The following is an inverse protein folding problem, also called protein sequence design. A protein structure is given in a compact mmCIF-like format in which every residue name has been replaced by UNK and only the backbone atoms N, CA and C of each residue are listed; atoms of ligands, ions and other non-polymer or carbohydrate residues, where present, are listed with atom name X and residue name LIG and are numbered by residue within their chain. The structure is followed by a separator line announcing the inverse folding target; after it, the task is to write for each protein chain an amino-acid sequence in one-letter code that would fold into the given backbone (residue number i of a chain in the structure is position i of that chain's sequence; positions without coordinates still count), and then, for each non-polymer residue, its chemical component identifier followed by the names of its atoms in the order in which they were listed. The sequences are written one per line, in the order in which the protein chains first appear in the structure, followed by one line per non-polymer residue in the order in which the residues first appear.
data_IF_564518933289
#
_entry.id   IF_564518933289
#
_cell.length_a   1.000
_cell.length_b   1.000
_cell.length_c   1.000
_cell.angle_alpha   90.00
_cell.angle_beta   90.00
_cell.angle_gamma   90.00
#
_symmetry.space_group_name_H-M   'P 1'
#
loop_
_entity.id
_entity.type
_entity.pdbx_description
1 polymer ?
#
# COMPACT_ATOMS: atom_id res chain seq x y z
N UNK A 1 -8.65 -18.56 -5.07
CA UNK A 1 -9.73 -17.93 -3.99
C UNK A 1 -10.02 -18.83 -2.93
N UNK A 2 -9.62 -18.72 -1.54
CA UNK A 2 -9.71 -19.67 -0.38
C UNK A 2 -11.13 -19.88 -0.73
N UNK A 3 -11.46 -21.40 -0.56
CA UNK A 3 -12.89 -22.27 -0.36
C UNK A 3 -12.57 -22.14 1.15
N UNK A 4 -13.90 -21.53 1.58
CA UNK A 4 -14.13 -21.67 2.95
C UNK A 4 -15.89 -22.59 3.15
N UNK A 5 -15.45 -24.11 4.14
CA UNK A 5 -16.44 -24.72 3.81
C UNK A 5 -17.80 -24.24 4.93
N UNK A 6 -18.80 -24.20 4.12
CA UNK A 6 -20.14 -23.31 4.80
C UNK A 6 -20.30 -24.14 5.87
N UNK A 7 -20.57 -25.19 5.62
CA UNK A 7 -20.71 -26.65 6.56
C UNK A 7 -20.40 -26.51 8.07
N UNK A 8 -21.33 -26.60 9.14
CA UNK A 8 -20.67 -26.72 10.64
C UNK A 8 -19.73 -27.79 10.41
N UNK A 9 -18.67 -27.39 11.27
CA UNK A 9 -17.46 -28.18 11.57
C UNK A 9 -17.56 -29.75 12.44
N UNK A 10 -18.93 -29.24 13.49
CA UNK A 10 -19.19 -30.15 14.73
C UNK A 10 -19.85 -31.33 13.43
N UNK A 11 -21.02 -31.18 12.33
CA UNK A 11 -20.86 -32.21 11.58
C UNK A 11 -20.03 -32.96 11.07
N UNK A 12 -18.99 -32.91 11.10
CA UNK A 12 -17.62 -33.81 10.49
C UNK A 12 -16.77 -33.86 11.63
N UNK A 13 -16.35 -33.32 12.42
CA UNK A 13 -15.57 -33.76 13.72
C UNK A 13 -16.10 -33.25 15.01
N UNK A 14 -15.52 -34.59 16.00
CA UNK A 14 -16.01 -33.93 17.32
C UNK A 14 -15.06 -33.31 17.96
N UNK A 15 -15.98 -32.11 18.84
CA UNK A 15 -14.87 -31.48 18.98
C UNK A 15 -14.72 -31.78 20.88
N UNK A 16 -13.47 -31.64 21.19
CA UNK A 16 -13.15 -32.38 22.58
C UNK A 16 -12.71 -31.03 23.84
N UNK A 17 -11.66 -31.43 24.07
CA UNK A 17 -11.01 -30.08 25.39
C UNK A 17 -10.58 -28.98 24.40
N UNK A 18 -10.00 -28.25 25.43
CA UNK A 18 -9.33 -26.60 25.05
C UNK A 18 -8.15 -27.33 25.19
N UNK A 19 -6.94 -26.89 24.35
CA UNK A 19 -5.55 -27.33 24.00
C UNK A 19 -4.87 -25.68 24.69
N UNK A 20 -5.47 -24.54 24.31
CA UNK A 20 -4.96 -23.35 24.50
C UNK A 20 -6.03 -21.94 23.63
N UNK A 21 -5.63 -21.22 24.47
CA UNK A 21 -6.48 -19.61 23.97
C UNK A 21 -5.75 -18.64 24.22
N UNK A 22 -5.53 -18.03 23.10
CA UNK A 22 -5.03 -16.09 22.32
C UNK A 22 -6.19 -15.39 22.68
N UNK A 23 -5.80 -14.18 22.47
CA UNK A 23 -6.31 -13.31 22.01
C UNK A 23 -7.70 -13.23 21.68
N UNK A 24 -7.92 -13.79 20.27
CA UNK A 24 -8.69 -13.65 19.19
C UNK A 24 -8.79 -15.32 18.84
N UNK A 25 -8.48 -16.44 19.36
CA UNK A 25 -8.61 -17.09 19.06
C UNK A 25 -8.73 -18.43 19.88
N UNK A 26 -9.46 -19.62 19.78
CA UNK A 26 -9.42 -20.89 20.86
C UNK A 26 -8.79 -21.95 20.37
N UNK A 27 -8.21 -23.02 20.64
CA UNK A 27 -7.71 -23.78 19.86
C UNK A 27 -8.08 -25.01 20.87
N UNK A 28 -8.92 -26.09 20.23
CA UNK A 28 -9.91 -27.01 21.05
C UNK A 28 -9.18 -28.58 20.28
N UNK A 29 -9.05 -29.40 20.88
CA UNK A 29 -8.72 -30.94 20.38
C UNK A 29 -9.77 -31.32 19.37
N UNK A 30 -10.21 -32.14 18.47
CA UNK A 30 -11.25 -32.42 17.56
C UNK A 30 -10.62 -33.86 16.93
N UNK A 31 -11.68 -34.38 16.51
CA UNK A 31 -11.70 -35.74 16.25
C UNK A 31 -12.16 -35.87 14.40
N UNK A 32 -11.82 -36.51 13.27
CA UNK A 32 -12.35 -36.51 12.49
C UNK A 32 -13.68 -37.45 13.03
N UNK A 33 -14.80 -37.34 12.19
CA UNK A 33 -15.64 -38.71 12.26
C UNK A 33 -15.52 -39.89 11.28
N UNK A 34 -15.19 -39.29 10.02
CA UNK A 34 -15.15 -40.31 9.28
C UNK A 34 -13.72 -41.27 8.85
N UNK A 35 -12.52 -40.43 9.59
CA UNK A 35 -11.14 -41.34 9.99
C UNK A 35 -11.06 -41.71 11.72
N UNK A 36 -11.38 -40.89 11.82
CA UNK A 36 -10.96 -41.70 13.79
C UNK A 36 -10.20 -40.46 14.07
N UNK A 37 -8.99 -39.58 13.06
CA UNK A 37 -7.77 -39.00 12.67
C UNK A 37 -8.26 -38.05 14.09
N UNK A 38 -6.74 -37.40 15.29
CA UNK A 38 -7.26 -36.19 15.92
C UNK A 38 -6.70 -35.48 15.10
N UNK A 39 -6.81 -34.03 15.28
CA UNK A 39 -6.64 -32.82 14.54
C UNK A 39 -6.76 -31.74 16.31
N UNK A 40 -6.36 -30.70 15.85
CA UNK A 40 -6.24 -29.37 16.64
C UNK A 40 -7.23 -28.29 15.67
N UNK A 41 -8.44 -27.89 16.30
CA UNK A 41 -9.03 -26.74 15.84
C UNK A 41 -9.09 -25.30 16.45
N UNK A 42 -8.53 -24.56 15.41
CA UNK A 42 -8.17 -22.72 15.63
C UNK A 42 -9.12 -22.64 15.68
N UNK A 43 -10.38 -21.99 16.42
CA UNK A 43 -11.24 -21.09 16.45
C UNK A 43 -11.21 -19.68 16.56
N UNK A 44 -11.24 -19.22 15.13
CA UNK A 44 -10.76 -17.34 15.28
C UNK A 44 -11.94 -16.42 15.20
N UNK A 45 -12.11 -15.91 16.31
CA UNK A 45 -13.19 -15.24 15.97
C UNK A 45 -13.52 -13.72 14.74
N UNK A 46 -14.29 -13.68 13.92
CA UNK A 46 -14.62 -12.74 13.38
C UNK A 46 -14.57 -11.41 13.28
N UNK A 47 -13.80 -10.00 13.13
CA UNK A 47 -14.32 -8.86 13.25
C UNK A 47 -16.12 -8.06 12.65
N UNK A 48 -16.65 -8.17 13.08
CA UNK A 48 -17.78 -7.57 12.61
C UNK A 48 -17.75 -6.50 12.02
N UNK A 49 -17.54 -5.52 12.80
CA UNK A 49 -17.33 -4.63 12.47
C UNK A 49 -15.57 -3.83 12.28
N UNK A 50 -15.47 -2.69 11.25
CA UNK A 50 -14.36 -1.88 10.91
C UNK A 50 -13.59 -1.02 13.05
N UNK A 51 -14.65 -0.70 13.31
CA UNK A 51 -14.71 0.01 14.65
C UNK A 51 -14.79 -0.72 15.94
N UNK A 52 -15.18 -2.20 15.53
CA UNK A 52 -15.02 -3.29 16.34
C UNK A 52 -13.60 -3.61 17.34
N UNK A 53 -13.55 -3.43 18.45
CA UNK A 53 -12.05 -3.62 19.26
C UNK A 53 -12.46 -5.09 19.45
N UNK A 54 -12.87 -5.76 18.98
CA UNK A 54 -13.04 -7.73 18.98
C UNK A 54 -13.50 -8.20 17.51
N UNK A 55 -12.28 -8.87 17.42
CA UNK A 55 -11.99 -10.11 16.76
C UNK A 55 -10.93 -9.64 15.38
N UNK A 56 -10.84 -10.73 14.88
CA UNK A 56 -9.72 -10.73 13.92
C UNK A 56 -10.03 -9.80 12.24
N UNK A 57 -9.50 -9.25 11.52
CA UNK A 57 -9.93 -8.85 10.34
C UNK A 57 -10.30 -10.06 9.22
N UNK A 58 -10.78 -9.32 8.03
CA UNK A 58 -10.91 -11.13 7.20
C UNK A 58 -10.24 -11.21 6.77
N UNK A 59 -9.34 -9.90 6.31
CA UNK A 59 -7.91 -10.15 5.48
C UNK A 59 -6.83 -10.77 5.96
N UNK A 60 -6.61 -10.66 7.40
CA UNK A 60 -5.50 -11.16 8.45
C UNK A 60 -5.57 -12.82 7.93
N UNK A 61 -7.45 -13.42 8.48
CA UNK A 61 -7.65 -14.73 8.02
C UNK A 61 -7.28 -15.48 7.10
N UNK A 62 -7.79 -14.75 5.66
CA UNK A 62 -7.61 -15.25 4.66
C UNK A 62 -6.35 -15.39 4.05
N UNK A 63 -4.94 -14.12 4.52
CA UNK A 63 -3.78 -14.38 4.62
C UNK A 63 -3.04 -15.57 5.44
N UNK A 64 -3.72 -15.79 6.50
CA UNK A 64 -2.99 -16.85 7.73
C UNK A 64 -3.68 -18.14 6.75
N UNK A 65 -4.41 -18.39 6.06
CA UNK A 65 -5.39 -19.53 5.52
C UNK A 65 -4.31 -19.92 4.45
N UNK A 66 -4.26 -18.71 3.52
CA UNK A 66 -3.42 -18.72 2.23
C UNK A 66 -2.31 -19.14 2.45
N UNK A 67 -1.63 -18.26 3.24
CA UNK A 67 0.14 -19.07 3.57
C UNK A 67 0.10 -20.85 4.14
N UNK A 68 -1.01 -21.11 5.07
CA UNK A 68 -0.95 -22.37 5.46
C UNK A 68 -1.04 -23.57 4.60
N UNK A 69 -2.24 -23.06 3.37
CA UNK A 69 -2.60 -23.99 1.97
C UNK A 69 -0.95 -23.89 1.11
N UNK A 70 -0.77 -22.69 0.97
CA UNK A 70 0.64 -23.11 0.35
C UNK A 70 1.91 -23.55 0.89
N UNK A 71 1.70 -24.27 2.04
CA UNK A 71 3.57 -24.47 2.69
C UNK A 71 3.07 -26.21 3.23
N UNK A 72 4.10 -26.98 2.92
CA UNK A 72 3.62 -28.75 3.77
C UNK A 72 5.25 -29.22 3.74
N UNK A 73 5.34 -29.18 5.33
CA UNK A 73 7.28 -29.19 5.68
C UNK A 73 7.06 -29.65 7.12
N UNK A 74 7.78 -30.99 7.10
CA UNK A 74 7.80 -31.59 8.16
C UNK A 74 8.21 -30.87 9.62
N UNK A 75 8.69 -29.91 9.58
CA UNK A 75 9.08 -28.76 10.73
C UNK A 75 7.83 -27.66 10.94
N UNK A 76 6.65 -27.36 10.05
CA UNK A 76 5.72 -27.07 10.22
C UNK A 76 4.68 -27.34 10.13
N UNK A 77 3.41 -26.57 10.90
CA UNK A 77 2.28 -27.38 10.60
C UNK A 77 1.14 -27.62 9.75
N UNK A 78 0.57 -28.63 9.75
CA UNK A 78 -0.20 -28.40 8.30
C UNK A 78 -1.38 -28.48 8.56
N UNK A 79 -2.16 -27.47 7.64
CA UNK A 79 -3.67 -26.88 7.57
C UNK A 79 -3.82 -28.34 6.92
N UNK A 80 -5.27 -29.00 7.62
CA UNK A 80 -6.05 -29.85 7.33
C UNK A 80 -7.33 -29.72 5.93
N UNK A 81 -7.75 -28.42 6.84
CA UNK A 81 -9.12 -28.06 6.36
C UNK A 81 -9.33 -26.57 7.17
N UNK A 82 -10.94 -26.00 5.89
CA UNK A 82 -11.12 -24.71 6.66
C UNK A 82 -12.48 -24.67 6.81
N UNK A 83 -13.19 -24.20 7.60
CA UNK A 83 -14.66 -24.07 7.55
C UNK A 83 -15.12 -22.11 8.06
N UNK A 84 -16.27 -22.01 7.82
CA UNK A 84 -16.81 -20.78 8.42
C UNK A 84 -18.28 -20.60 8.66
N UNK A 85 -18.36 -19.90 9.80
CA UNK A 85 -19.60 -19.64 10.03
C UNK A 85 -20.21 -18.25 10.69
N UNK A 86 -20.83 -17.56 11.14
CA UNK A 86 -21.00 -16.39 11.06
C UNK A 86 -20.18 -15.75 11.58
N UNK A 87 -19.63 -15.97 13.17
CA UNK A 87 -19.37 -15.36 13.92
C UNK A 87 -17.63 -15.56 13.83
N UNK A 88 -17.21 -17.21 13.34
CA UNK A 88 -16.11 -17.36 13.54
C UNK A 88 -15.16 -18.24 12.17
N UNK A 89 -14.31 -18.73 11.80
CA UNK A 89 -13.34 -19.00 11.31
C UNK A 89 -12.52 -20.36 12.09
N UNK A 90 -12.77 -21.67 11.83
CA UNK A 90 -12.34 -22.55 11.80
C UNK A 90 -11.29 -22.80 11.17
N UNK A 91 -9.78 -23.29 11.63
CA UNK A 91 -8.67 -23.95 11.12
C UNK A 91 -8.48 -24.94 11.61
N UNK A 92 -9.10 -26.17 10.77
CA UNK A 92 -8.14 -27.45 11.39
C UNK A 92 -6.81 -27.81 10.71
N UNK A 93 -6.14 -27.85 11.71
CA UNK A 93 -4.58 -28.33 11.55
C UNK A 93 -4.29 -29.65 12.32
N UNK A 94 -3.02 -30.19 11.86
CA UNK A 94 -2.39 -31.30 12.63
C UNK A 94 -2.09 -31.06 14.02
N UNK A 95 -2.63 -32.09 14.96
CA UNK A 95 -2.77 -32.05 16.43
C UNK A 95 -1.17 -32.34 16.58
N UNK A 96 -0.54 -31.34 17.22
CA UNK A 96 0.83 -31.46 17.74
C UNK A 96 0.92 -31.41 19.15
N UNK A 97 1.32 -32.90 19.86
CA UNK A 97 0.78 -32.91 21.14
C UNK A 97 1.90 -32.83 22.58
N UNK A 98 3.03 -33.16 21.63
CA UNK A 98 4.36 -32.96 22.39
C UNK A 98 4.68 -31.69 23.63
N UNK A 99 3.92 -30.31 23.33
CA UNK A 99 4.08 -29.32 24.36
C UNK A 99 5.45 -28.58 23.65
N UNK A 100 5.72 -27.77 24.03
CA UNK A 100 6.51 -26.75 24.07
C UNK A 100 7.84 -27.62 24.49
N UNK A 101 8.94 -26.65 23.12
CA UNK A 101 10.13 -27.14 23.70
C UNK A 101 11.37 -26.44 24.55
N UNK A 102 10.91 -25.64 24.90
CA UNK A 102 11.67 -25.10 26.21
C UNK A 102 11.24 -25.81 27.21
N UNK A 103 9.43 -25.95 27.55
CA UNK A 103 9.54 -26.80 28.56
C UNK A 103 10.04 -28.68 28.78
N UNK A 104 10.06 -29.47 27.64
CA UNK A 104 10.83 -30.45 27.18
C UNK A 104 12.20 -30.15 27.55
N UNK A 105 12.55 -29.37 26.74
CA UNK A 105 14.07 -29.07 27.24
C UNK A 105 14.35 -28.84 28.74
N UNK A 106 13.84 -27.85 29.55
CA UNK A 106 13.89 -27.85 30.75
C UNK A 106 13.66 -29.01 31.64
N UNK A 107 12.71 -30.13 31.62
CA UNK A 107 12.90 -31.41 32.12
C UNK A 107 13.90 -32.21 32.60
N UNK A 108 14.79 -31.98 31.18
CA UNK A 108 15.91 -32.71 31.20
C UNK A 108 17.03 -32.47 32.28
N UNK A 109 17.87 -32.81 32.76
CA UNK A 109 18.69 -33.05 33.69
C UNK A 109 20.05 -32.53 33.24
N UNK A 110 20.54 -33.03 31.94
CA UNK A 110 21.33 -31.88 31.26
C UNK A 110 21.25 -31.57 30.13
N UNK A 111 21.54 -30.81 29.25
CA UNK A 111 22.04 -30.33 27.75
C UNK A 111 23.04 -30.74 27.34
N UNK A 112 23.12 -30.74 25.98
CA UNK A 112 24.56 -30.59 25.81
C UNK A 112 24.42 -29.46 24.43
N UNK A 113 25.66 -28.72 24.03
CA UNK A 113 25.28 -28.09 22.58
C UNK A 113 25.14 -28.81 21.39
N UNK A 114 25.74 -29.89 21.87
CA UNK A 114 25.29 -30.51 20.25
C UNK A 114 23.77 -31.27 20.00
N UNK A 115 23.06 -31.57 21.82
CA UNK A 115 21.52 -31.67 21.33
C UNK A 115 20.97 -30.21 21.01
N UNK A 116 21.07 -28.90 21.97
CA UNK A 116 20.70 -27.90 21.47
C UNK A 116 21.16 -27.33 19.70
N UNK A 117 21.76 -27.78 19.10
CA UNK A 117 22.19 -27.97 17.45
C UNK A 117 21.15 -28.27 17.29
N UNK A 118 20.88 -29.87 17.50
CA UNK A 118 20.20 -30.67 16.57
C UNK A 118 18.49 -29.68 16.27
N UNK A 119 18.10 -29.59 17.50
CA UNK A 119 16.78 -28.51 17.95
C UNK A 119 16.79 -27.07 16.87
N UNK A 120 18.10 -26.26 17.36
CA UNK A 120 18.20 -25.21 16.06
C UNK A 120 18.12 -25.78 14.57
N UNK A 121 18.52 -26.57 14.36
CA UNK A 121 18.93 -27.12 13.17
C UNK A 121 17.39 -26.98 12.52
N UNK A 122 16.90 -28.29 13.04
CA UNK A 122 15.35 -28.29 12.95
C UNK A 122 14.13 -27.10 12.30
N UNK A 123 14.59 -25.75 13.68
CA UNK A 123 14.21 -24.48 13.42
C UNK A 123 14.48 -23.98 11.92
N UNK A 124 15.92 -23.81 12.01
CA UNK A 124 16.33 -23.15 10.73
C UNK A 124 15.98 -24.31 9.42
N UNK A 125 15.10 -25.59 9.67
CA UNK A 125 15.37 -26.17 8.03
C UNK A 125 13.74 -25.59 7.99
N UNK A 126 12.55 -25.47 8.71
CA UNK A 126 11.36 -25.09 8.65
C UNK A 126 11.29 -23.25 8.35
N UNK A 127 11.88 -23.12 8.88
CA UNK A 127 12.07 -21.28 8.54
C UNK A 127 12.94 -21.06 6.85
N UNK A 128 13.84 -21.93 6.34
CA UNK A 128 14.52 -21.83 5.30
C UNK A 128 13.31 -22.29 4.41
N UNK A 129 12.21 -23.37 4.69
CA UNK A 129 11.53 -24.01 3.68
C UNK A 129 10.54 -22.40 3.31
N UNK A 130 10.38 -21.40 4.44
CA UNK A 130 9.46 -20.47 4.41
C UNK A 130 9.95 -19.11 3.71
N UNK A 131 11.42 -19.24 3.69
CA UNK A 131 11.97 -18.06 3.07
C UNK A 131 12.37 -18.32 1.91
N UNK A 132 12.43 -19.71 1.52
CA UNK A 132 12.68 -19.26 -0.01
C UNK A 132 11.23 -19.52 -0.63
N UNK A 133 10.23 -19.10 -0.25
CA UNK A 133 9.03 -19.08 -0.80
C UNK A 133 8.63 -17.70 -0.04
N UNK A 134 9.81 -16.61 -0.21
CA UNK A 134 9.27 -15.52 0.59
C UNK A 134 8.57 -15.30 1.90
N UNK A 135 8.10 -16.08 2.42
CA UNK A 135 7.41 -16.09 4.00
C UNK A 135 7.98 -15.81 5.59
N UNK A 136 7.54 -14.44 5.79
CA UNK A 136 8.25 -14.62 7.01
C UNK A 136 7.24 -14.84 7.78
N UNK A 137 7.52 -15.54 8.86
CA UNK A 137 6.48 -15.85 10.08
C UNK A 137 6.59 -14.61 11.19
N UNK A 138 7.62 -14.08 11.61
CA UNK A 138 7.25 -12.75 12.43
C UNK A 138 6.67 -12.90 13.88
N UNK A 139 6.52 -14.29 14.09
CA UNK A 139 6.18 -14.57 15.58
C UNK A 139 7.15 -15.77 16.11
N UNK A 140 8.35 -15.56 15.74
CA UNK A 140 9.33 -16.96 16.30
C UNK A 140 9.23 -16.78 17.59
N UNK A 141 8.61 -17.31 18.50
CA UNK A 141 9.13 -16.95 20.03
C UNK A 141 8.93 -18.86 20.92
N UNK A 142 9.19 -18.90 21.59
CA UNK A 142 9.53 -20.31 22.59
C UNK A 142 7.82 -20.65 22.64
N UNK A 143 7.17 -19.95 22.53
CA UNK A 143 5.46 -20.78 22.65
C UNK A 143 5.39 -21.35 21.21
N UNK A 144 5.50 -20.59 20.31
CA UNK A 144 5.31 -20.86 18.90
C UNK A 144 5.78 -22.54 18.10
N UNK A 145 7.45 -22.70 19.10
CA UNK A 145 8.06 -24.15 18.84
C UNK A 145 7.79 -24.97 19.22
N UNK A 146 6.59 -26.06 18.46
CA UNK A 146 6.50 -27.11 19.47
C UNK A 146 6.90 -28.50 19.04
N UNK A 147 6.81 -29.33 19.92
CA UNK A 147 6.52 -31.13 19.90
C UNK A 147 5.61 -31.82 19.37
N UNK A 148 5.81 -32.55 18.24
CA UNK A 148 5.09 -33.83 17.97
C UNK A 148 4.72 -34.51 19.08
N UNK A 149 5.91 -35.02 19.38
CA UNK A 149 5.80 -36.29 19.96
C UNK A 149 7.18 -36.19 21.20
N UNK A 150 6.33 -35.97 22.59
CA UNK A 150 7.40 -36.06 23.60
C UNK A 150 7.87 -37.35 24.28
N UNK A 151 7.46 -38.49 23.57
CA UNK A 151 8.00 -39.90 23.69
C UNK A 151 8.62 -40.52 23.34
N UNK A 152 9.81 -39.94 22.15
CA UNK A 152 10.87 -40.06 21.65
C UNK A 152 12.22 -39.12 22.16
N UNK A 153 13.68 -39.59 22.14
CA UNK A 153 14.53 -39.45 22.56
C UNK A 153 14.60 -38.38 21.94
N UNK A 154 14.39 -37.66 20.85
CA UNK A 154 14.84 -36.62 20.03
C UNK A 154 13.16 -36.18 19.08
N UNK A 155 12.14 -35.40 19.43
CA UNK A 155 11.29 -34.94 19.36
C UNK A 155 11.07 -34.01 18.10
N UNK A 156 10.54 -34.33 17.26
CA UNK A 156 10.50 -33.35 15.49
C UNK A 156 9.76 -32.17 15.85
N UNK A 157 10.28 -30.86 15.63
CA UNK A 157 9.87 -29.60 16.26
C UNK A 157 8.94 -29.23 15.17
N UNK A 158 7.58 -29.05 15.30
CA UNK A 158 6.55 -27.86 14.52
C UNK A 158 6.71 -26.77 14.71
N UNK A 159 6.79 -25.74 13.75
CA UNK A 159 6.98 -24.30 13.93
C UNK A 159 4.94 -24.05 13.60
N UNK A 160 4.37 -23.47 14.81
CA UNK A 160 2.83 -23.09 14.84
C UNK A 160 2.59 -21.67 14.68
N UNK A 161 1.19 -21.12 14.31
CA UNK A 161 0.77 -20.14 14.72
C UNK A 161 1.50 -18.94 13.75
N UNK A 162 0.55 -19.17 12.74
CA UNK A 162 0.83 -18.27 11.13
C UNK A 162 0.05 -17.29 10.84
N UNK A 163 -0.82 -16.45 12.83
CA UNK A 163 -1.69 -15.31 12.39
C UNK A 163 -0.65 -13.75 12.14
N UNK A 164 0.71 -14.44 12.14
CA UNK A 164 1.53 -12.62 11.85
C UNK A 164 2.36 -12.86 10.50
N UNK A 165 2.24 -14.23 10.12
CA UNK A 165 2.91 -14.38 8.67
C UNK A 165 2.58 -13.53 7.91
N UNK A 166 3.73 -13.30 6.67
CA UNK A 166 3.38 -12.09 5.83
C UNK A 166 4.38 -13.11 4.13
N UNK A 167 3.99 -12.78 3.17
CA UNK A 167 4.55 -13.29 1.76
C UNK A 167 5.07 -11.81 1.69
N UNK A 168 6.40 -11.71 1.75
CA UNK A 168 7.54 -10.08 1.23
C UNK A 168 7.30 -10.35 -0.31
N UNK A 169 6.99 -9.23 -0.80
CA UNK A 169 7.21 -8.91 -2.22
C UNK A 169 8.07 -8.12 -2.63
N UNK A 170 8.93 -8.37 -3.85
CA UNK A 170 9.75 -7.53 -4.27
C UNK A 170 9.29 -6.14 -4.28
N UNK A 171 9.92 -5.19 -4.35
CA UNK A 171 9.65 -3.40 -4.30
C UNK A 171 8.40 -3.13 -3.73
N UNK A 172 7.90 -4.16 -2.99
CA UNK A 172 6.47 -3.41 -1.51
C UNK A 172 7.26 -3.28 -0.55
N UNK A 173 7.36 -2.22 0.25
CA UNK A 173 7.62 -1.83 1.86
C UNK A 173 6.62 -2.24 2.28
N UNK A 174 6.81 -3.20 3.70
CA UNK A 174 5.57 -3.62 4.56
C UNK A 174 6.40 -3.24 5.66
N UNK A 175 5.63 -2.39 6.77
CA UNK A 175 6.40 -1.93 7.84
C UNK A 175 4.82 -1.44 8.55
N UNK A 176 5.06 -2.85 9.64
CA UNK A 176 4.66 -2.80 10.92
C UNK A 176 5.00 -2.88 12.55
N UNK A 177 4.49 -2.98 13.33
CA UNK A 177 4.53 -3.16 15.00
C UNK A 177 3.72 -4.24 15.39
N UNK A 178 4.27 -5.56 15.65
CA UNK A 178 3.78 -6.26 16.25
C UNK A 178 4.66 -7.48 17.06
N UNK A 179 4.18 -8.69 17.24
CA UNK A 179 5.01 -9.57 18.15
C UNK A 179 5.38 -9.24 19.93
N UNK A 180 6.01 -9.91 20.02
CA UNK A 180 6.20 -10.28 21.68
C UNK A 180 7.43 -9.48 22.03
N UNK A 181 7.97 -8.55 23.06
CA UNK A 181 8.84 -7.33 23.11
C UNK A 181 10.12 -8.08 23.04
N UNK A 182 10.28 -8.96 23.46
CA UNK A 182 11.46 -9.60 23.75
C UNK A 182 12.03 -10.52 22.12
N UNK A 183 11.35 -10.86 21.75
CA UNK A 183 12.01 -11.19 20.19
C UNK A 183 11.94 -10.26 19.05
N UNK A 184 11.25 -9.28 19.28
CA UNK A 184 11.14 -8.32 18.06
C UNK A 184 12.70 -8.16 17.73
N UNK A 185 12.64 -7.90 16.22
CA UNK A 185 13.86 -6.86 15.84
C UNK A 185 13.77 -5.54 15.76
N UNK A 186 15.17 -5.09 16.31
CA UNK A 186 14.96 -3.66 16.24
C UNK A 186 14.51 -2.63 14.97
N UNK A 187 14.02 -3.35 13.79
CA UNK A 187 13.54 -2.70 12.44
C UNK A 187 12.15 -2.65 12.84
N UNK A 188 11.22 -3.62 13.67
CA UNK A 188 9.97 -3.66 14.13
C UNK A 188 9.68 -2.60 15.18
N UNK A 189 10.89 -2.32 15.64
CA UNK A 189 10.60 -1.49 16.98
C UNK A 189 10.92 -0.32 17.00
N UNK A 190 11.47 0.03 15.32
CA UNK A 190 11.98 1.41 14.79
C UNK A 190 10.71 2.08 13.77
N UNK A 191 9.89 0.87 13.62
CA UNK A 191 9.05 1.34 12.00
C UNK A 191 9.91 1.74 11.03
N UNK A 192 10.66 0.61 10.83
CA UNK A 192 11.96 0.55 9.82
C UNK A 192 11.06 -0.52 8.23
N UNK A 193 11.42 -0.55 7.56
CA UNK A 193 11.13 -1.91 6.21
C UNK A 193 11.42 -2.98 6.86
N UNK A 194 10.55 -4.18 6.95
CA UNK A 194 10.28 -5.36 7.37
C UNK A 194 10.95 -6.63 6.35
N UNK A 195 11.63 -7.74 6.90
CA UNK A 195 11.06 -8.79 6.00
C UNK A 195 11.91 -10.15 6.14
N UNK A 196 12.37 -10.68 6.00
CA UNK A 196 12.79 -12.03 6.11
C UNK A 196 13.62 -12.18 7.48
N UNK A 197 14.85 -11.05 7.33
CA UNK A 197 15.66 -11.15 8.14
C UNK A 197 14.93 -10.62 9.65
N UNK A 198 14.14 -10.54 9.92
CA UNK A 198 13.50 -10.68 11.14
C UNK A 198 13.34 -11.43 12.35
N UNK A 199 12.75 -12.93 11.45
CA UNK A 199 12.89 -14.12 11.83
C UNK A 199 14.19 -14.67 12.07
N UNK A 200 15.03 -14.04 12.06
CA UNK A 200 17.02 -14.30 11.90
C UNK A 200 16.98 -13.46 13.45
N UNK A 201 16.45 -12.57 13.44
CA UNK A 201 16.75 -12.23 14.92
C UNK A 201 15.92 -12.89 16.25
N UNK A 202 15.11 -13.35 15.90
CA UNK A 202 14.43 -13.98 16.89
C UNK A 202 14.69 -15.15 17.18
N UNK A 203 15.35 -16.23 15.95
CA UNK A 203 16.54 -16.97 16.18
C UNK A 203 17.43 -17.11 17.38
N UNK A 204 18.19 -15.65 16.68
CA UNK A 204 19.40 -15.39 17.93
C UNK A 204 18.82 -15.33 19.27
N UNK A 205 17.77 -14.78 19.64
CA UNK A 205 17.08 -14.60 20.86
C UNK A 205 17.12 -15.80 21.39
N UNK A 206 16.05 -16.53 20.77
CA UNK A 206 15.64 -18.06 21.15
C UNK A 206 16.85 -18.63 20.89
N UNK A 207 17.92 -18.60 20.14
CA UNK A 207 19.26 -19.57 20.38
C UNK A 207 19.76 -19.14 21.90
N UNK A 208 19.69 -17.61 22.23
CA UNK A 208 20.85 -17.28 23.36
C UNK A 208 19.97 -17.93 24.60
N UNK A 209 18.71 -17.89 24.31
CA UNK A 209 17.98 -18.24 25.86
C UNK A 209 18.20 -19.54 25.94
N UNK A 210 18.03 -20.47 25.06
CA UNK A 210 18.30 -22.19 25.12
C UNK A 210 19.65 -22.09 25.60
N UNK A 211 20.36 -21.90 25.32
CA UNK A 211 21.73 -21.75 26.23
C UNK A 211 22.12 -21.55 27.29
N UNK A 212 21.47 -20.48 27.34
CA UNK A 212 21.73 -19.62 29.34
C UNK A 212 20.82 -20.04 29.89
N UNK A 213 19.20 -20.13 29.28
CA UNK A 213 18.21 -19.87 30.03
C UNK A 213 17.84 -18.41 30.32
N UNK A 214 18.57 -17.06 30.29
CA UNK A 214 18.52 -15.66 30.06
C UNK A 214 18.15 -15.27 29.22
N UNK A 215 16.99 -14.12 28.96
CA UNK A 215 16.97 -13.23 27.88
C UNK A 215 18.29 -11.98 27.23
N UNK A 216 18.33 -12.24 26.02
CA UNK A 216 19.30 -11.05 25.95
C UNK A 216 19.37 -9.79 25.88
N UNK A 217 17.60 -9.55 25.94
CA UNK A 217 17.33 -7.75 25.87
C UNK A 217 16.29 -7.66 26.42
N UNK A 218 15.52 -8.53 27.41
CA UNK A 218 14.89 -8.04 28.37
C UNK A 218 15.37 -7.37 30.28
N UNK A 219 14.45 -5.98 30.46
CA UNK A 219 14.48 -5.41 30.83
C UNK A 219 13.70 -5.16 32.03
N UNK A 220 13.88 -4.78 33.35
CA UNK A 220 12.86 -4.77 33.82
C UNK A 220 10.95 -4.43 33.88
N UNK A 221 11.00 -3.42 32.55
CA UNK A 221 10.36 -3.04 32.17
C UNK A 221 9.96 -2.92 30.65
N UNK A 222 9.34 -2.94 29.89
CA UNK A 222 8.96 -2.64 28.46
C UNK A 222 10.02 -1.56 28.03
N UNK A 223 9.82 -0.30 28.78
CA UNK A 223 10.91 0.53 28.06
C UNK A 223 12.20 0.25 27.81
N UNK A 224 12.60 -0.08 28.49
CA UNK A 224 14.13 -0.39 29.11
C UNK A 224 14.18 -2.12 28.19
N UNK A 225 13.51 -3.03 28.12
CA UNK A 225 13.15 -3.94 26.69
C UNK A 225 13.67 -3.22 25.02
N UNK A 226 12.50 -2.26 25.04
CA UNK A 226 12.58 -2.00 23.93
C UNK A 226 13.92 -1.18 23.56
N UNK A 227 14.60 -0.49 24.53
CA UNK A 227 16.12 0.05 24.52
C UNK A 227 17.01 -0.60 24.25
N UNK A 228 16.99 -1.64 25.02
CA UNK A 228 18.46 -2.83 25.16
C UNK A 228 18.12 -3.03 23.01
N UNK A 229 17.34 -3.51 23.16
CA UNK A 229 16.78 -3.80 21.84
C UNK A 229 17.30 -2.87 20.45
N UNK A 230 16.92 -1.37 20.38
CA UNK A 230 17.11 -0.72 19.72
C UNK A 230 18.89 -0.37 19.85
N UNK A 231 19.40 0.07 21.10
CA UNK A 231 20.67 -0.20 21.26
C UNK A 231 21.49 -1.42 21.04
N UNK A 232 20.71 -2.61 20.35
CA UNK A 232 21.73 -4.10 20.68
C UNK A 232 22.43 -4.25 21.65
N UNK A 233 22.22 -3.79 22.98
CA UNK A 233 22.56 -4.22 24.45
C UNK A 233 22.56 -5.74 24.81
N UNK A 234 23.22 -5.98 24.50
CA UNK A 234 23.58 -7.37 25.39
C UNK A 234 25.12 -8.24 25.69
N UNK A 235 25.06 -8.60 26.57
CA UNK A 235 26.54 -9.30 26.35
C UNK A 235 26.35 -10.89 26.78
N UNK A 236 27.61 -11.63 26.84
CA UNK A 236 27.78 -13.34 27.25
C UNK A 236 28.14 -13.35 28.13
N UNK A 237 27.26 -12.88 29.58
CA UNK A 237 28.20 -12.97 30.74
C UNK A 237 28.51 -13.92 31.11
N UNK A 238 30.07 -14.57 32.00
CA UNK A 238 30.17 -15.56 32.62
C UNK A 238 29.51 -16.33 33.22
N UNK A 239 28.70 -15.42 34.31
CA UNK A 239 28.05 -16.40 34.59
C UNK A 239 26.84 -17.39 34.22
N UNK A 240 26.53 -17.24 32.89
CA UNK A 240 25.62 -17.67 32.30
C UNK A 240 26.05 -18.91 30.67
N UNK A 241 27.00 -17.85 30.44
CA UNK A 241 28.13 -18.71 28.99
C UNK A 241 29.59 -19.25 29.39
N UNK A 242 30.24 -19.18 30.71
CA UNK A 242 31.07 -20.10 31.20
C UNK A 242 31.62 -21.55 30.48
N UNK A 243 30.40 -22.31 29.59
CA UNK A 243 30.90 -23.43 29.43
C UNK A 243 30.45 -23.25 28.06
N UNK A 244 29.29 -22.31 27.50
CA UNK A 244 28.95 -22.18 26.07
C UNK A 244 30.32 -22.42 25.52
N UNK A 245 30.47 -22.75 23.81
CA UNK A 245 31.10 -22.67 22.63
C UNK A 245 31.24 -21.19 22.26
N UNK A 246 32.76 -20.86 21.89
CA UNK A 246 32.71 -19.75 20.98
C UNK A 246 32.14 -19.66 19.53
N UNK A 247 31.83 -20.80 19.14
CA UNK A 247 31.20 -20.65 18.01
C UNK A 247 29.47 -20.82 17.84
N UNK A 248 29.39 -20.99 19.36
CA UNK A 248 27.72 -20.82 19.71
C UNK A 248 27.54 -19.21 19.98
N UNK A 249 28.33 -18.85 20.46
CA UNK A 249 28.80 -17.27 21.08
C UNK A 249 28.73 -16.22 19.45
N UNK A 250 29.48 -16.92 18.52
CA UNK A 250 29.68 -16.07 16.90
C UNK A 250 28.26 -16.46 16.40
N UNK A 251 27.62 -17.45 16.39
CA UNK A 251 26.35 -18.11 15.64
C UNK A 251 25.30 -16.76 15.92
N UNK A 252 25.25 -16.44 17.71
CA UNK A 252 24.49 -15.55 17.91
C UNK A 252 24.70 -14.04 17.34
N UNK A 253 26.06 -13.56 17.61
CA UNK A 253 26.69 -12.44 17.39
C UNK A 253 26.44 -12.32 15.90
N UNK A 254 26.58 -12.99 15.14
CA UNK A 254 25.69 -12.33 13.57
C UNK A 254 24.47 -12.84 13.44
N UNK A 255 23.31 -13.17 14.09
CA UNK A 255 21.95 -13.11 14.49
C UNK A 255 21.85 -11.90 14.70
N UNK A 256 21.86 -11.64 15.79
CA UNK A 256 21.73 -10.10 16.66
C UNK A 256 22.46 -8.84 16.45
N UNK A 257 22.24 -8.82 15.02
CA UNK A 257 23.36 -7.60 14.31
C UNK A 257 21.70 -6.60 13.79
N UNK A 258 22.02 -5.11 14.24
CA UNK A 258 21.05 -4.16 13.78
C UNK A 258 20.82 -4.08 12.23
N UNK A 259 22.08 -4.20 11.32
CA UNK A 259 21.91 -3.84 10.06
C UNK A 259 21.07 -5.29 9.34
N UNK A 260 19.89 -5.03 8.94
CA UNK A 260 19.40 -6.22 7.90
C UNK A 260 20.14 -7.07 7.34
N UNK A 261 20.86 -6.29 7.02
CA UNK A 261 21.55 -6.73 5.12
C UNK A 261 23.11 -7.49 5.33
N UNK A 262 23.74 -6.96 7.21
CA UNK A 262 24.74 -8.08 7.75
C UNK A 262 24.43 -9.26 8.76
N UNK A 263 23.23 -8.75 8.65
CA UNK A 263 22.57 -10.19 9.54
C UNK A 263 22.55 -11.42 9.17
N UNK A 264 23.06 -12.29 9.26
CA UNK A 264 23.03 -14.17 8.70
C UNK A 264 21.59 -14.07 8.04
N UNK A 265 21.97 -14.60 6.85
CA UNK A 265 20.36 -15.35 6.20
C UNK A 265 20.55 -16.82 6.61
N UNK A 266 19.20 -16.97 6.15
CA UNK A 266 18.98 -18.54 6.22
C UNK A 266 19.62 -19.62 6.32
N UNK A 267 20.46 -19.17 4.90
CA UNK A 267 21.47 -20.40 4.11
C UNK A 267 22.54 -20.31 4.43
N UNK A 268 22.93 -19.07 5.24
CA UNK A 268 24.23 -18.62 5.71
C UNK A 268 24.18 -19.60 7.38
N UNK A 269 23.40 -18.97 8.21
CA UNK A 269 23.39 -20.08 8.85
C UNK A 269 23.35 -21.31 9.36
N UNK A 270 22.48 -22.14 8.70
CA UNK A 270 22.03 -23.51 8.15
C UNK A 270 23.98 -23.98 7.65
N UNK A 271 25.02 -22.73 7.10
CA UNK A 271 26.55 -23.44 6.61
C UNK A 271 26.94 -22.88 8.14
N UNK A 272 26.37 -22.40 9.23
CA UNK A 272 27.43 -22.09 10.21
C UNK A 272 28.15 -23.39 10.84
N UNK A 273 29.26 -22.84 11.33
CA UNK A 273 30.16 -24.30 11.84
C UNK A 273 29.40 -24.65 12.98
N UNK A 274 28.85 -23.68 13.97
CA UNK A 274 28.15 -24.28 15.15
C UNK A 274 27.15 -25.34 14.67
N UNK A 275 26.06 -25.03 13.75
CA UNK A 275 25.30 -26.13 12.78
C UNK A 275 26.21 -27.03 12.12
N UNK A 276 26.83 -26.89 11.46
CA UNK A 276 27.24 -28.15 10.31
C UNK A 276 28.71 -28.99 11.09
N UNK A 277 29.43 -28.30 12.00
CA UNK A 277 30.91 -29.19 12.32
C UNK A 277 30.66 -30.56 13.26
N UNK A 278 29.24 -30.80 13.79
CA UNK A 278 28.55 -31.74 14.30
C UNK A 278 27.95 -32.97 13.31
N UNK A 279 28.25 -33.03 11.90
CA UNK A 279 27.95 -33.85 11.17
C UNK A 279 29.23 -34.66 10.73
N UNK A 280 29.95 -34.04 11.07
CA UNK A 280 31.52 -34.71 10.68
C UNK A 280 31.71 -35.53 11.57
N UNK A 281 31.35 -35.87 13.12
CA UNK A 281 31.29 -36.71 13.80
C UNK A 281 30.72 -38.06 13.71
N UNK A 282 29.74 -37.87 13.11
CA UNK A 282 29.09 -38.83 12.92
C UNK A 282 28.89 -39.86 11.54
N UNK A 283 29.85 -39.23 10.75
CA UNK A 283 30.01 -40.47 9.82
C UNK A 283 31.54 -41.29 10.09
N UNK A 284 32.32 -40.06 10.87
CA UNK A 284 34.05 -40.34 11.43
C UNK A 284 33.96 -41.25 12.80
N UNK A 285 32.98 -42.19 13.15
CA UNK A 285 32.61 -42.82 13.97
C UNK A 285 32.91 -44.66 13.46
N UNK A 286 33.16 -44.42 12.76
CA UNK A 286 33.47 -46.07 12.39
C UNK A 286 34.61 -46.10 12.38
N UNK A 287 36.22 -45.23 12.69
CA UNK A 287 36.92 -45.60 13.51
C UNK A 287 37.93 -44.59 14.80
N UNK A 288 37.74 -45.57 15.79
CA UNK A 288 39.01 -45.30 16.49
C UNK A 288 38.53 -43.92 17.56
N UNK A 289 38.18 -43.85 18.72
CA UNK A 289 38.32 -43.14 20.31
C UNK A 289 39.14 -41.85 20.11
N UNK A 290 38.53 -40.46 19.87
CA UNK A 290 38.51 -39.59 20.96
C UNK A 290 37.50 -38.84 21.73
N UNK A 291 37.42 -39.15 22.68
CA UNK A 291 36.13 -38.87 23.41
C UNK A 291 36.44 -37.21 23.86
N UNK A 292 35.97 -36.40 23.15
CA UNK A 292 35.99 -35.12 23.44
C UNK A 292 34.58 -34.82 24.37
N UNK A 293 35.32 -34.28 25.46
CA UNK A 293 34.25 -33.94 26.80
C UNK A 293 33.14 -33.16 26.03
N UNK A 294 32.06 -33.84 26.58
CA UNK A 294 30.35 -33.63 26.25
C UNK A 294 30.38 -32.39 27.45
N UNK A 295 30.06 -31.22 26.72
CA UNK A 295 30.09 -29.80 27.40
C UNK A 295 28.35 -29.62 27.92
N UNK A 296 28.10 -30.00 29.49
CA UNK A 296 26.64 -30.22 29.56
C UNK A 296 26.34 -28.62 30.02
N UNK A 297 25.64 -28.36 29.79
CA UNK A 297 24.77 -26.73 29.89
C UNK A 297 23.45 -27.45 31.09
N UNK A 298 23.56 -25.87 32.01
CA UNK A 298 22.96 -25.90 32.95
C UNK A 298 21.72 -25.46 33.16
N UNK A 299 20.84 -26.93 33.12
CA UNK A 299 19.29 -26.35 32.63
C UNK A 299 18.48 -26.14 33.98
N UNK A 300 19.10 -25.63 34.99
CA UNK A 300 18.23 -25.22 35.89
C UNK A 300 17.91 -23.43 35.74
N UNK A 301 18.67 -22.80 35.01
CA UNK A 301 18.46 -21.67 34.72
C UNK A 301 17.12 -21.32 33.57
N UNK A 302 16.91 -22.74 32.84
CA UNK A 302 16.29 -22.61 32.19
C UNK A 302 14.62 -23.04 32.40
N UNK A 303 14.85 -24.10 33.41
CA UNK A 303 13.28 -24.39 34.18
C UNK A 303 12.93 -22.85 34.78
N UNK A 304 13.85 -21.93 35.47
CA UNK A 304 13.38 -20.79 35.67
C UNK A 304 13.01 -20.06 35.18
N UNK A 305 13.38 -19.87 33.78
CA UNK A 305 12.89 -18.67 32.44
C UNK A 305 11.39 -19.54 32.25
N UNK A 306 11.70 -20.82 31.68
CA UNK A 306 10.23 -21.27 32.13
C UNK A 306 8.99 -21.39 32.45
N UNK A 307 9.62 -21.45 34.06
CA UNK A 307 8.31 -21.24 35.44
C UNK A 307 8.04 -19.42 34.84
N UNK A 308 8.95 -18.52 34.53
CA UNK A 308 8.61 -17.27 34.50
C UNK A 308 7.76 -16.96 33.10
N UNK A 309 8.03 -17.33 32.17
CA UNK A 309 7.50 -17.29 30.99
C UNK A 309 6.05 -17.79 30.90
N UNK A 310 5.33 -18.24 31.70
CA UNK A 310 4.40 -18.96 32.21
C UNK A 310 3.84 -18.79 33.57
N UNK A 311 4.45 -17.93 34.22
CA UNK A 311 3.53 -17.45 35.67
C UNK A 311 3.37 -15.63 35.34
N UNK A 312 4.22 -15.19 34.60
CA UNK A 312 4.36 -13.86 34.29
C UNK A 312 3.43 -12.92 32.85
N UNK A 313 2.74 -13.53 32.29
CA UNK A 313 1.73 -13.54 31.49
C UNK A 313 1.01 -11.74 32.19
N UNK A 314 1.38 -10.90 32.00
CA UNK A 314 0.72 -9.59 32.54
C UNK A 314 -1.19 -10.46 31.93
N UNK A 315 -2.17 -9.81 32.11
CA UNK A 315 -3.43 -9.80 31.78
C UNK A 315 -3.32 -8.86 30.29
N UNK A 316 -3.62 -9.74 28.78
CA UNK A 316 -3.43 -9.14 27.48
C UNK A 316 -3.67 -7.77 27.27
N UNK A 317 -3.52 -6.79 28.13
CA UNK A 317 -3.80 -5.39 27.86
C UNK A 317 -2.48 -4.64 27.45
N UNK A 318 -1.70 -5.09 27.92
CA UNK A 318 -0.40 -5.18 27.54
C UNK A 318 0.22 -5.18 26.05
N UNK A 319 -0.30 -6.02 25.44
CA UNK A 319 -0.24 -5.88 23.92
C UNK A 319 -1.25 -5.24 23.23
N UNK A 320 -2.79 -5.02 23.59
CA UNK A 320 -3.59 -4.22 23.39
C UNK A 320 -2.65 -2.26 23.25
N UNK A 321 -2.37 -1.83 24.26
CA UNK A 321 -1.07 -0.94 23.95
C UNK A 321 0.24 -1.16 23.04
N UNK A 322 0.74 -2.06 22.36
CA UNK A 322 1.36 -1.90 21.71
C UNK A 322 0.89 -2.39 20.20
N UNK A 323 -0.03 -3.02 19.96
CA UNK A 323 -0.88 -3.03 18.84
C UNK A 323 -1.51 -1.86 19.07
N UNK A 324 -1.90 -0.41 19.85
CA UNK A 324 -2.91 0.38 19.39
C UNK A 324 -1.69 1.26 19.09
N UNK A 325 -0.29 1.58 19.40
CA UNK A 325 0.50 2.15 19.27
C UNK A 325 0.99 1.82 17.56
N UNK A 326 1.09 0.54 17.52
CA UNK A 326 1.43 0.25 15.92
C UNK A 326 0.28 0.64 14.93
N UNK A 327 -0.75 0.78 15.33
CA UNK A 327 -2.28 1.18 14.70
C UNK A 327 -1.83 2.93 14.55
N UNK A 328 -1.72 3.66 15.76
CA UNK A 328 -1.46 4.83 15.30
C UNK A 328 -0.62 5.24 14.61
N UNK A 329 0.52 4.71 14.31
CA UNK A 329 1.52 4.87 13.64
C UNK A 329 1.91 4.40 12.05
N UNK A 330 0.70 3.54 11.86
CA UNK A 330 0.06 2.99 10.48
C UNK A 330 -1.12 3.96 10.17
N UNK A 331 -1.89 4.87 11.08
CA UNK A 331 -2.42 5.53 10.85
C UNK A 331 -2.05 6.94 10.34
N UNK A 332 -0.84 7.21 11.09
CA UNK A 332 -0.14 8.29 10.83
C UNK A 332 0.44 8.31 9.37
N UNK A 333 1.30 7.29 9.27
CA UNK A 333 2.25 6.75 7.90
C UNK A 333 0.83 6.61 6.48
N UNK A 334 -0.33 6.55 6.89
CA UNK A 334 -1.46 6.43 5.98
C UNK A 334 -2.04 7.99 5.66
N UNK A 335 -1.61 8.36 6.92
CA UNK A 335 -2.10 9.93 6.47
C UNK A 335 -1.20 10.96 5.91
N UNK A 336 0.30 10.71 6.08
CA UNK A 336 1.44 11.29 5.68
C UNK A 336 1.74 10.73 3.87
N UNK A 337 1.36 9.62 3.82
CA UNK A 337 0.66 9.69 2.10
C UNK A 337 -0.62 10.12 1.72
N UNK A 338 -1.32 10.00 2.18
CA UNK A 338 -2.74 10.59 1.76
C UNK A 338 -2.15 12.30 1.73
N UNK A 339 -1.57 12.89 2.60
CA UNK A 339 -1.44 14.03 2.19
C UNK A 339 0.16 14.73 1.20
N UNK A 340 0.95 13.26 1.25
CA UNK A 340 1.86 13.26 -0.33
C UNK A 340 0.81 13.50 -1.61
N UNK A 341 -0.38 12.57 -1.50
CA UNK A 341 -0.83 12.33 -2.78
C UNK A 341 -1.83 13.83 -2.79
N UNK A 342 -2.29 14.18 -1.82
CA UNK A 342 -3.27 15.52 -2.21
C UNK A 342 -1.57 17.33 -2.64
N UNK A 343 -0.46 16.89 -2.19
CA UNK A 343 0.04 17.92 -2.35
C UNK A 343 0.37 17.38 -4.36
N UNK A 344 0.63 16.56 -4.40
CA UNK A 344 1.14 16.18 -5.97
C UNK A 344 -0.43 16.37 -6.30
N UNK A 345 -1.64 16.31 -6.26
CA UNK A 345 -2.97 16.49 -6.87
C UNK A 345 -2.96 18.18 -7.01
N UNK A 346 -2.39 18.96 -5.46
CA UNK A 346 -2.22 20.16 -5.78
C UNK A 346 -1.57 20.74 -6.40
N UNK A 347 -0.44 20.55 -7.31
CA UNK A 347 0.80 21.07 -8.01
C UNK A 347 0.42 20.57 -9.47
N UNK A 348 -0.59 19.73 -9.57
CA UNK A 348 -0.97 19.47 -10.93
C UNK A 348 -2.73 20.11 -11.41
N UNK A 349 -3.31 20.84 -10.37
CA UNK A 349 -4.15 21.34 -10.19
C UNK A 349 -3.93 22.69 -10.46
N UNK A 350 -2.24 23.37 -9.99
CA UNK A 350 -2.32 24.38 -10.17
C UNK A 350 -1.60 24.77 -11.61
N UNK A 351 -0.87 23.56 -12.49
CA UNK A 351 -0.35 23.51 -13.46
C UNK A 351 -1.43 23.64 -14.91
N UNK A 352 -2.85 23.24 -14.00
CA UNK A 352 -3.82 22.80 -14.61
C UNK A 352 -4.42 24.34 -14.79
N UNK A 353 -4.49 25.54 -13.49
CA UNK A 353 -5.42 26.60 -13.59
C UNK A 353 -4.30 27.48 -14.64
N UNK A 354 -2.65 27.23 -14.34
CA UNK A 354 -1.78 27.98 -15.16
C UNK A 354 -1.92 28.01 -16.55
N UNK A 355 -2.47 26.72 -17.00
CA UNK A 355 -2.60 26.46 -18.86
C UNK A 355 -3.84 27.36 -19.22
N UNK A 356 -5.00 26.97 -17.94
CA UNK A 356 -6.18 28.17 -18.19
C UNK A 356 -6.02 29.32 -18.25
N UNK A 357 -5.57 30.07 -17.52
CA UNK A 357 -4.76 31.10 -17.30
C UNK A 357 -3.96 31.53 -18.72
N UNK A 358 -3.32 31.40 -19.27
CA UNK A 358 -2.48 31.35 -20.49
C UNK A 358 -3.19 31.33 -21.69
N UNK A 359 -4.36 30.32 -21.99
CA UNK A 359 -5.89 30.05 -23.06
C UNK A 359 -6.53 31.60 -22.98
N UNK A 360 -6.46 31.83 -21.54
CA UNK A 360 -8.01 32.83 -22.00
C UNK A 360 -6.85 34.37 -21.82
N UNK A 361 -5.68 34.62 -21.92
CA UNK A 361 -4.95 35.92 -22.26
C UNK A 361 -4.70 35.60 -23.46
N UNK A 362 -4.53 34.41 -24.15
CA UNK A 362 -4.22 34.29 -25.77
C UNK A 362 -5.69 34.86 -26.43
N UNK A 363 -6.52 34.21 -25.96
CA UNK A 363 -8.02 34.66 -26.63
C UNK A 363 -8.26 35.99 -26.31
N UNK A 364 -8.10 36.46 -25.07
CA UNK A 364 -8.25 38.08 -24.90
C UNK A 364 -7.42 39.02 -25.68
N UNK A 365 -6.23 38.61 -26.15
CA UNK A 365 -5.41 39.46 -27.35
C UNK A 365 -5.96 39.44 -28.46
N UNK A 366 -6.08 38.33 -28.75
CA UNK A 366 -7.01 37.82 -29.84
C UNK A 366 -7.99 38.31 -30.24
N UNK A 367 -9.29 38.88 -29.07
CA UNK A 367 -10.69 39.69 -29.24
C UNK A 367 -9.70 41.00 -29.24
N UNK A 368 -8.52 41.62 -28.41
CA UNK A 368 -8.19 42.96 -28.64
C UNK A 368 -8.04 43.27 -30.33
N UNK A 369 -7.17 42.45 -30.54
CA UNK A 369 -7.22 42.71 -31.62
C UNK A 369 -7.90 42.37 -32.80
N UNK A 370 -8.93 41.44 -33.13
CA UNK A 370 -9.76 41.59 -34.30
C UNK A 370 -10.70 42.40 -34.05
N UNK A 371 -11.24 43.24 -32.49
CA UNK A 371 -11.96 44.41 -32.63
C UNK A 371 -11.35 46.15 -33.14
N UNK A 372 -9.54 46.19 -32.92
CA UNK A 372 -9.38 46.89 -33.25
C UNK A 372 -9.27 46.67 -34.94
N UNK A 373 -9.37 45.79 -35.39
CA UNK A 373 -9.28 45.52 -36.89
C UNK A 373 -10.49 45.97 -37.60
N UNK A 374 -11.69 45.55 -36.65
CA UNK A 374 -13.14 45.29 -36.72
C UNK A 374 -13.51 47.62 -37.00
N UNK A 375 -12.92 47.93 -35.95
CA UNK A 375 -13.12 49.53 -35.55
C UNK A 375 -11.87 50.09 -36.97
N UNK A 376 -10.72 49.28 -37.53
CA UNK A 376 -10.37 50.00 -39.19
C UNK A 376 -11.06 50.01 -39.59
N UNK A 377 -11.57 48.89 -39.96
CA UNK A 377 -12.36 48.66 -41.36
C UNK A 377 -13.70 49.38 -41.65
N UNK A 378 -14.36 49.68 -39.83
CA UNK A 378 -15.46 50.33 -39.85
C UNK A 378 -15.16 51.96 -40.52
N UNK A 379 -14.61 52.34 -39.87
CA UNK A 379 -13.68 53.72 -39.94
C UNK A 379 -13.27 54.07 -41.50
N UNK A 380 -12.77 53.09 -42.33
CA UNK A 380 -12.82 53.24 -43.71
C UNK A 380 -13.71 52.96 -44.16
N UNK A 381 -14.79 52.37 -44.03
CA UNK A 381 -16.20 52.18 -44.78
C UNK A 381 -16.38 53.49 -44.38
N UNK A 382 -16.53 53.98 -43.19
CA UNK A 382 -17.82 55.54 -42.99
C UNK A 382 -16.93 56.43 -44.36
N UNK A 383 -15.45 56.56 -43.93
CA UNK A 383 -14.84 57.37 -45.08
C UNK A 383 -15.17 57.21 -45.96
N UNK A 384 -15.41 56.25 -46.74
CA UNK A 384 -15.90 55.63 -47.99
C UNK A 384 -17.37 56.04 -48.50
N UNK A 385 -17.88 55.88 -47.50
CA UNK A 385 -19.16 56.84 -47.48
C UNK A 385 -19.61 57.87 -47.33
N UNK A 386 -18.82 58.94 -46.77
CA UNK A 386 -18.91 60.25 -46.58
C UNK A 386 -18.75 60.86 -47.82
N UNK A 387 -17.59 59.92 -48.73
CA UNK A 387 -17.26 60.49 -50.02
C UNK A 387 -18.10 60.50 -50.92
N UNK A 388 -18.44 59.04 -50.94
CA UNK A 388 -19.49 58.80 -51.71
C UNK A 388 -20.90 59.39 -52.01
N UNK A 389 -21.42 60.19 -50.49
CA UNK A 389 -22.42 61.23 -50.21
C UNK A 389 -21.92 62.62 -50.36
N UNK A 390 -20.56 62.94 -50.37
CA UNK A 390 -20.13 63.90 -51.51
C UNK A 390 -20.47 64.40 -52.61
N UNK A 391 -20.03 63.27 -53.22
CA UNK A 391 -20.06 63.04 -54.81
C UNK A 391 -21.44 62.79 -54.96
N UNK A 392 -22.72 62.41 -54.68
CA UNK A 392 -24.19 62.53 -54.44
C UNK A 392 -24.85 63.76 -54.48
N UNK A 393 -24.00 64.61 -53.69
CA UNK A 393 -24.78 65.76 -53.44
C UNK A 393 -23.90 66.73 -54.61
N UNK A 394 -22.69 67.10 -54.80
CA UNK A 394 -22.12 67.42 -56.04
C UNK A 394 -23.07 67.13 -57.39
N UNK A 395 -23.30 65.89 -57.79
CA UNK A 395 -23.75 65.63 -59.04
C UNK A 395 -25.53 65.66 -58.99
N UNK A 396 -26.18 65.87 -57.64
CA UNK A 396 -27.30 66.91 -57.64
C UNK A 396 -27.47 67.96 -57.82
N UNK A 397 -26.43 68.83 -57.42
CA UNK A 397 -26.23 70.45 -57.71
C UNK A 397 -26.18 70.32 -59.45
N UNK A 398 -25.56 70.04 -59.83
CA UNK A 398 -24.98 69.51 -61.03
C UNK A 398 -26.34 69.37 -62.32
N UNK A 399 -26.97 68.39 -61.23
CA UNK A 399 -28.31 68.27 -62.29
C UNK A 399 -29.40 69.42 -61.96
N UNK A 400 -29.23 70.33 -60.49
CA UNK A 400 -30.17 71.02 -60.65
C UNK A 400 -29.46 72.50 -61.33
N UNK A 401 -28.77 72.46 -61.73
CA UNK A 401 -27.64 73.85 -62.38
C UNK A 401 -28.18 73.45 -63.67
N UNK A 402 -28.38 71.93 -64.40
CA UNK A 402 -28.61 71.60 -65.84
C UNK A 402 -30.17 71.84 -65.95
N UNK A 403 -31.08 71.55 -65.06
CA UNK A 403 -32.40 71.89 -65.13
C UNK A 403 -32.83 73.26 -65.31
N UNK A 404 -32.12 73.83 -64.32
CA UNK A 404 -32.81 75.34 -64.44
C UNK A 404 -31.78 76.02 -66.12
N UNK A 405 -31.11 75.59 -66.10
CA UNK A 405 -30.70 75.58 -67.83
C UNK A 405 -31.42 75.47 -68.95
N UNK A 406 -31.82 74.38 -68.69
CA UNK A 406 -33.08 73.92 -69.88
C UNK A 406 -34.69 74.77 -69.66
N UNK A 407 -35.00 75.18 -68.29
CA UNK A 407 -35.88 75.90 -68.35
C UNK A 407 -36.11 77.54 -68.86
N UNK A 408 -34.62 78.15 -68.60
CA UNK A 408 -34.61 79.06 -69.14
C UNK A 408 -34.57 79.07 -70.79
N UNK A 409 -33.84 77.95 -71.32
CA UNK A 409 -34.06 77.51 -72.77
C UNK A 409 -34.91 77.53 -73.72
N UNK A 410 -35.80 76.85 -73.09
CA UNK A 410 -37.42 76.75 -72.87
C UNK A 410 -38.18 77.79 -72.71
N UNK A 411 -37.78 78.57 -71.89
CA UNK A 411 -38.67 80.17 -71.69
C UNK A 411 -38.22 81.07 -73.14
N UNK A 412 -36.92 81.13 -73.66
CA UNK A 412 -36.53 81.58 -74.59
C UNK A 412 -37.69 80.95 -75.85
N UNK A 413 -37.27 79.65 -75.98
CA UNK A 413 -37.77 79.31 -77.04
C UNK A 413 -39.53 79.66 -77.12
N UNK A 414 -40.31 79.69 -75.56
CA UNK A 414 -41.68 80.15 -75.96
C UNK A 414 -41.44 81.49 -76.18
N UNK A 415 -40.66 82.45 -75.78
CA UNK A 415 -40.83 83.71 -76.56
C UNK A 415 -40.89 84.09 -77.41
N UNK A 416 -39.54 82.92 -78.96
CA UNK A 416 -39.60 83.29 -79.90
C UNK A 416 -40.67 82.93 -80.74
N UNK A 417 -41.33 81.65 -79.84
CA UNK A 417 -42.15 81.07 -80.52
C UNK A 417 -43.33 81.65 -80.96
N UNK A 418 -43.86 82.45 -79.49
CA UNK A 418 -44.82 83.68 -79.61
C UNK A 418 -44.49 84.62 -80.22
N UNK A 419 -43.60 85.22 -80.66
CA UNK A 419 -43.03 86.18 -81.23
C UNK A 419 -43.23 86.15 -82.88
N UNK A 420 -43.51 84.89 -83.06
CA UNK A 420 -43.26 84.30 -84.27
C UNK A 420 -44.64 84.00 -84.33
N UNK A 421 -45.76 83.70 -83.98
CA UNK A 421 -47.06 83.21 -84.17
C UNK A 421 -47.40 84.77 -84.08
N UNK A 422 -47.46 85.81 -83.29
CA UNK A 422 -47.37 86.99 -83.25
C UNK A 422 -47.26 87.87 -84.31
N UNK A 423 -46.39 87.72 -84.96
CA UNK A 423 -45.70 88.26 -86.39
C UNK A 423 -46.48 87.62 -87.93
N UNK A 424 -46.53 86.38 -87.18
CA UNK A 424 -48.09 85.47 -88.32
C UNK A 424 -49.21 86.31 -88.49
N UNK A 425 -49.58 86.53 -87.20
CA UNK A 425 -51.12 86.96 -86.66
C UNK A 425 -50.90 88.47 -87.54
N UNK A 426 -50.14 89.44 -87.16
CA UNK A 426 -49.74 90.51 -87.87
C UNK A 426 -50.11 91.04 -89.34
N UNK A 427 -48.86 89.48 -89.81
CA UNK A 427 -49.00 89.51 -91.13
C UNK A 427 -50.54 88.95 -91.98
N UNK A 428 -51.02 88.44 -91.55
CA UNK A 428 -52.27 87.50 -91.55
C UNK A 428 -53.30 88.82 -91.80
N UNK A 429 -53.35 89.81 -90.53
CA UNK A 429 -54.32 91.18 -90.07
C UNK A 429 -54.02 91.82 -91.61
N UNK A 430 -52.64 92.15 -91.73
CA UNK A 430 -51.96 92.80 -92.77
C UNK A 430 -52.65 92.63 -93.93
N UNK A 431 -52.59 91.57 -94.46
CA UNK A 431 -53.32 90.48 -95.64
C UNK A 431 -54.84 90.94 -95.91
N UNK A 432 -55.06 90.73 -94.52
CA UNK A 432 -56.89 90.71 -94.26
C UNK A 432 -57.42 92.04 -94.45
N UNK A 433 -56.48 92.80 -94.10
CA UNK A 433 -56.79 94.45 -94.09
C UNK A 433 -56.71 95.00 -95.92
N UNK A 434 -55.84 94.49 -96.70
CA UNK A 434 -55.26 94.87 -97.66
C UNK A 434 -56.51 93.98 -98.57
N UNK A 435 -56.71 92.63 -98.20
CA UNK A 435 -58.58 92.67 -99.17
C UNK A 435 -59.68 93.12 -98.60
N UNK A 436 -59.30 93.39 -97.62
CA UNK A 436 -60.98 94.22 -97.59
C UNK A 436 -61.37 95.78 -97.82
N UNK A 437 -59.81 96.25 -98.09
CA UNK A 437 -59.43 97.57 -98.80
C UNK A 437 -59.59 97.11 -100.31
N UNK A 438 -59.65 96.05 -100.94
CA UNK A 438 -59.40 95.63 -102.14
C UNK A 438 -61.22 95.53 -102.43
N UNK A 439 -61.91 94.54 -101.18
CA UNK A 439 -63.27 94.16 -101.48
C UNK A 439 -64.19 95.76 -101.31
N UNK A 440 -63.67 96.41 -100.33
CA UNK A 440 -64.60 97.62 -100.14
C UNK A 440 -64.96 98.77 -101.42
N UNK A 441 -63.75 98.83 -102.03
CA UNK A 441 -63.87 99.57 -103.67
C UNK A 441 -64.75 98.85 -104.44
N UNK A 442 -65.24 97.94 -104.24
CA UNK A 442 -66.21 97.11 -105.70
C UNK A 442 -67.99 96.97 -105.93
N UNK A 443 -68.46 97.85 -104.86
CA UNK A 443 -69.47 98.06 -104.94
C UNK A 443 -70.52 98.93 -104.77
#
# INVERSE_FOLDING_TARGET
MVEFKQQKVEDFYDIADELGSGQFAIVKRCRERKTGIDYAAKFIKKRQSPASRRGVTREEIEREVDILKGIQHPNIITLQDVYENKTDVVLVLELVSGGELFDFLAQKESLSEEEATRFIKQILEGVNYLHTRKIAHFDLKPENIMLLDKTIAMPYIKLIDFGLAHAIEDGVEFKNIFGTPEFVAPEIVNYEPLGLAADMWSIGVITYILLSGASPFLGENKQETLSNITAVNYEFDEEFFSHTSNLAKDFIRRLLVKDTRKRLSILDALRHPWITTLQSKEETKIHGTKRTAVRQLKNKRLKEYTMKSHSSMPPNNTYVNFERFAQVLQDLSRAENEFNTLAMNYDSLQEDVDALISIYNEKETWYKEENENVRHELSQLRYEYRKVESMKRNLHYDISSVESGLDSLSGKYAELQSRNDSMTQELSEDLQLIQDLVDGFHD
#
